data_IF_101488054241
#
_entry.id   IF_101488054241
#
_cell.length_a   1.000
_cell.length_b   1.000
_cell.length_c   1.000
_cell.angle_alpha   90.00
_cell.angle_beta   90.00
_cell.angle_gamma   90.00
#
_symmetry.space_group_name_H-M   'P 1'
#
loop_
_entity.id
_entity.type
_entity.pdbx_description
1 polymer ?
#
# COMPACT_ATOMS: atom_id res chain seq x y z
N UNK A 1 -1.85 -11.29 45.74
CA UNK A 1 -2.26 -10.37 45.22
C UNK A 1 -3.46 -10.30 44.09
N UNK A 2 -4.17 -10.58 43.47
CA UNK A 2 -4.96 -11.01 42.51
C UNK A 2 -5.06 -9.79 41.63
N UNK A 3 -4.59 -9.39 41.01
CA UNK A 3 -3.69 -8.24 39.93
C UNK A 3 -5.06 -8.00 38.48
N UNK A 4 -6.38 -7.00 39.63
CA UNK A 4 -7.49 -7.01 38.57
C UNK A 4 -7.09 -6.56 37.19
N UNK A 5 -7.60 -7.55 36.11
CA UNK A 5 -7.44 -7.11 35.01
C UNK A 5 -8.14 -5.72 34.86
N UNK A 6 -7.72 -4.83 33.57
CA UNK A 6 -8.83 -3.66 33.87
C UNK A 6 -10.06 -3.63 32.75
N UNK A 7 -11.08 -3.42 33.43
CA UNK A 7 -12.50 -3.20 32.85
C UNK A 7 -12.64 -3.02 31.27
N UNK A 8 -11.87 -3.03 30.71
CA UNK A 8 -11.49 -2.49 29.53
C UNK A 8 -10.64 -2.47 29.13
N UNK A 9 -10.28 -2.35 27.31
CA UNK A 9 -9.20 -2.96 26.21
C UNK A 9 -9.37 -2.13 25.22
N UNK A 10 -8.62 -1.04 25.38
CA UNK A 10 -9.12 -0.19 23.57
C UNK A 10 -7.99 -0.82 22.53
N UNK A 11 -8.64 -1.61 21.79
CA UNK A 11 -8.02 -1.86 20.29
C UNK A 11 -8.60 -0.82 19.30
N UNK A 12 -7.61 -0.36 18.63
CA UNK A 12 -8.16 0.52 17.49
C UNK A 12 -9.09 1.05 17.44
N UNK A 13 -8.80 1.81 18.87
CA UNK A 13 -9.86 2.86 19.07
C UNK A 13 -11.34 2.48 19.58
N UNK A 14 -11.41 1.01 19.44
CA UNK A 14 -12.62 0.64 20.13
C UNK A 14 -13.10 0.24 21.81
N UNK A 15 -13.91 0.72 22.24
CA UNK A 15 -13.77 0.01 23.69
C UNK A 15 -14.06 -0.95 23.49
N UNK A 16 -13.87 -2.43 24.32
CA UNK A 16 -13.91 -3.67 23.91
C UNK A 16 -14.17 -3.71 25.67
N UNK A 17 -15.26 -3.83 26.47
CA UNK A 17 -15.40 -3.88 27.72
C UNK A 17 -15.56 -5.16 28.28
N UNK A 18 -14.39 -5.68 29.00
CA UNK A 18 -14.04 -7.00 29.53
C UNK A 18 -14.68 -6.96 30.76
N UNK A 19 -15.94 -7.48 31.05
CA UNK A 19 -16.81 -8.63 31.90
C UNK A 19 -16.21 -9.67 32.15
N UNK A 20 -16.63 -10.05 33.26
CA UNK A 20 -16.71 -11.57 33.19
C UNK A 20 -17.61 -12.70 32.34
N UNK A 21 -18.34 -11.85 31.37
CA UNK A 21 -19.07 -11.99 30.01
C UNK A 21 -18.64 -11.09 28.98
N UNK A 22 -18.02 -11.73 28.15
CA UNK A 22 -17.29 -10.90 26.93
C UNK A 22 -18.38 -9.42 26.60
N UNK A 23 -18.39 -8.63 27.20
CA UNK A 23 -19.16 -7.96 26.27
C UNK A 23 -18.96 -6.80 25.67
N UNK A 24 -19.48 -7.31 24.41
CA UNK A 24 -19.70 -6.25 22.90
C UNK A 24 -20.55 -5.08 23.20
N UNK A 25 -19.97 -4.00 23.15
CA UNK A 25 -21.38 -2.99 22.97
C UNK A 25 -21.78 -3.23 21.76
N UNK A 26 -23.24 -3.33 21.18
CA UNK A 26 -23.74 -3.28 20.24
C UNK A 26 -24.38 -2.17 19.42
N UNK A 27 -23.97 -2.02 18.25
CA UNK A 27 -24.47 -0.60 17.86
C UNK A 27 -25.36 -0.15 17.51
N UNK A 28 -26.46 -0.71 18.33
CA UNK A 28 -27.77 0.12 18.99
C UNK A 28 -27.86 0.60 20.27
N UNK A 29 -26.73 0.48 21.28
CA UNK A 29 -26.27 0.90 22.46
C UNK A 29 -25.27 2.01 22.44
N UNK A 30 -24.84 2.28 21.47
CA UNK A 30 -23.93 3.37 21.12
C UNK A 30 -24.42 4.32 21.16
N UNK A 31 -23.97 5.83 21.95
CA UNK A 31 -24.40 7.56 22.65
C UNK A 31 -25.01 7.66 20.73
N UNK A 32 -25.50 8.45 19.83
CA UNK A 32 -25.76 8.62 18.82
C UNK A 32 -24.63 9.15 17.91
N UNK A 33 -23.24 9.99 19.19
CA UNK A 33 -22.25 10.83 18.26
C UNK A 33 -21.62 10.00 18.23
N UNK A 34 -21.49 8.82 18.69
CA UNK A 34 -20.36 7.61 17.96
C UNK A 34 -21.06 6.70 17.31
N UNK A 35 -22.06 7.05 16.61
CA UNK A 35 -22.42 6.02 15.38
C UNK A 35 -21.47 6.39 13.89
N UNK A 36 -21.20 6.10 13.43
CA UNK A 36 -20.42 6.75 12.59
C UNK A 36 -20.69 6.87 11.47
N UNK A 37 -21.75 7.08 11.00
CA UNK A 37 -23.05 8.61 10.69
C UNK A 37 -22.54 9.91 11.09
N UNK A 38 -23.42 9.40 12.20
CA UNK A 38 -23.30 10.98 13.17
C UNK A 38 -22.07 11.43 13.34
N UNK A 39 -20.77 10.83 14.04
CA UNK A 39 -19.37 10.83 13.83
C UNK A 39 -18.85 11.34 12.66
N UNK A 40 -19.23 10.83 11.25
CA UNK A 40 -18.79 11.94 9.81
C UNK A 40 -19.60 12.72 10.09
N UNK A 41 -20.64 13.08 10.21
CA UNK A 41 -21.16 14.39 10.01
C UNK A 41 -20.81 15.83 11.10
N UNK A 42 -20.09 15.03 12.05
CA UNK A 42 -19.82 15.80 13.59
C UNK A 42 -18.05 16.42 13.16
N UNK A 43 -17.84 15.12 13.17
CA UNK A 43 -16.19 15.19 13.28
C UNK A 43 -15.17 15.26 11.88
N UNK A 44 -15.85 15.13 10.99
CA UNK A 44 -15.05 14.45 9.18
C UNK A 44 -14.95 13.25 9.20
N UNK A 45 -14.63 12.90 8.20
CA UNK A 45 -14.44 12.22 7.22
C UNK A 45 -12.97 11.35 8.09
N UNK A 46 -11.91 12.45 8.11
CA UNK A 46 -10.24 12.11 9.21
C UNK A 46 -10.51 11.22 10.33
N UNK A 47 -11.24 11.40 11.05
CA UNK A 47 -11.51 11.02 12.27
C UNK A 47 -12.54 9.55 12.24
N UNK A 48 -12.73 9.28 11.11
CA UNK A 48 -13.53 7.55 11.28
C UNK A 48 -12.14 6.37 11.12
N UNK A 49 -12.51 5.05 11.59
CA UNK A 49 -11.62 4.07 11.76
C UNK A 49 -12.12 3.81 10.08
N UNK A 50 -11.33 2.51 9.58
CA UNK A 50 -11.54 1.80 8.30
C UNK A 50 -13.12 1.11 8.72
N UNK A 51 -12.99 0.35 9.40
CA UNK A 51 -14.27 -0.30 10.03
C UNK A 51 -15.54 0.50 10.33
N UNK A 52 -15.33 1.77 10.90
CA UNK A 52 -16.30 2.82 10.54
C UNK A 52 -16.79 3.09 9.19
N UNK A 53 -15.98 3.54 8.14
CA UNK A 53 -16.39 3.77 6.84
C UNK A 53 -16.86 2.58 6.00
N UNK A 54 -16.19 1.50 6.30
CA UNK A 54 -16.96 0.23 5.91
C UNK A 54 -18.51 -0.17 6.47
N UNK A 55 -18.47 0.24 7.79
CA UNK A 55 -19.99 0.28 8.24
C UNK A 55 -20.64 0.97 7.82
N UNK A 56 -20.54 2.37 7.36
CA UNK A 56 -21.06 3.14 6.22
C UNK A 56 -21.53 2.86 5.20
N UNK A 57 -20.85 2.17 4.42
CA UNK A 57 -21.23 1.89 3.40
C UNK A 57 -21.93 0.44 3.10
N UNK A 58 -21.72 -0.56 4.05
CA UNK A 58 -22.75 -1.28 4.26
C UNK A 58 -23.81 -0.64 4.85
N UNK A 59 -24.39 0.15 5.54
CA UNK A 59 -25.56 0.88 6.05
C UNK A 59 -25.91 -0.25 7.15
N UNK A 60 -26.45 -1.48 6.93
CA UNK A 60 -27.27 -2.47 7.83
C UNK A 60 -26.42 -3.65 8.09
N UNK A 61 -26.29 -4.44 9.39
CA UNK A 61 -25.53 -5.24 9.72
C UNK A 61 -26.81 -6.82 8.94
N UNK A 62 -26.25 -8.12 9.50
CA UNK A 62 -27.48 -9.19 9.58
C UNK A 62 -28.55 -9.28 10.86
N UNK A 63 -28.63 -10.17 11.03
CA UNK A 63 -29.78 -10.88 11.98
C UNK A 63 -29.01 -10.96 13.35
N UNK A 64 -27.50 -11.84 12.81
CA UNK A 64 -26.83 -12.04 14.09
C UNK A 64 -25.27 -11.28 14.31
N UNK A 65 -24.90 -10.38 13.05
CA UNK A 65 -24.25 -9.42 13.76
C UNK A 65 -24.30 -8.00 13.66
N UNK A 66 -24.17 -7.07 14.07
CA UNK A 66 -24.28 -5.68 13.95
C UNK A 66 -23.28 -5.61 12.61
N UNK A 67 -23.62 -3.85 12.03
CA UNK A 67 -22.71 -3.96 11.02
C UNK A 67 -21.53 -3.69 11.32
N UNK A 68 -20.93 -3.19 12.37
CA UNK A 68 -19.60 -2.56 13.06
C UNK A 68 -18.89 -3.62 13.34
N UNK A 69 -19.80 -4.16 14.42
CA UNK A 69 -18.85 -5.58 14.26
C UNK A 69 -18.66 -6.42 13.35
N UNK A 70 -19.47 -6.63 12.09
CA UNK A 70 -19.11 -7.58 10.89
C UNK A 70 -18.30 -6.63 10.12
N UNK A 71 -18.13 -5.15 10.15
CA UNK A 71 -17.16 -4.35 9.49
C UNK A 71 -15.37 -4.62 10.52
N UNK A 72 -15.36 -5.33 11.34
CA UNK A 72 -14.30 -5.14 12.22
C UNK A 72 -13.67 -6.39 11.79
N UNK A 73 -14.90 -7.90 11.87
CA UNK A 73 -14.23 -8.89 12.15
C UNK A 73 -13.84 -9.13 10.26
N UNK A 74 -13.89 -8.54 9.24
CA UNK A 74 -14.12 -8.47 8.04
C UNK A 74 -12.90 -8.13 7.76
N UNK A 75 -12.08 -6.88 8.41
CA UNK A 75 -10.80 -6.32 8.28
C UNK A 75 -10.18 -6.95 9.10
N UNK A 76 -10.19 -7.57 10.25
CA UNK A 76 -9.10 -8.27 11.16
C UNK A 76 -9.25 -9.48 10.31
N UNK A 77 -9.98 -10.50 10.12
CA UNK A 77 -9.80 -11.72 9.11
C UNK A 77 -8.56 -12.01 7.68
N UNK A 78 -9.63 -10.84 6.95
CA UNK A 78 -9.30 -10.27 5.58
C UNK A 78 -7.96 -9.45 5.40
N UNK A 79 -7.75 -8.91 6.55
CA UNK A 79 -6.43 -7.60 6.24
C UNK A 79 -6.82 -6.66 5.67
N UNK A 80 -6.63 -5.40 5.78
CA UNK A 80 -7.09 -3.82 5.61
C UNK A 80 -6.15 -3.67 3.94
N UNK A 81 -5.29 -4.07 3.71
CA UNK A 81 -4.28 -4.22 2.43
C UNK A 81 -4.96 -5.33 1.53
N UNK A 82 -5.21 -6.32 2.29
CA UNK A 82 -5.87 -7.36 1.39
C UNK A 82 -7.41 -6.94 0.72
N UNK A 83 -7.93 -6.65 1.61
CA UNK A 83 -9.49 -5.81 1.53
C UNK A 83 -9.04 -4.52 0.56
N UNK A 84 -8.43 -3.64 0.14
CA UNK A 84 -8.06 -2.49 -0.43
C UNK A 84 -7.94 -3.03 -1.60
N UNK A 85 -6.95 -4.29 -1.95
CA UNK A 85 -6.64 -4.67 -3.10
C UNK A 85 -7.81 -5.80 -4.27
N UNK A 86 -8.87 -6.18 -3.19
CA UNK A 86 -9.73 -7.05 -3.74
C UNK A 86 -10.46 -6.69 -4.77
N UNK A 87 -10.45 -7.25 -6.35
CA UNK A 87 -11.30 -6.75 -7.13
C UNK A 87 -12.33 -8.27 -7.65
N UNK A 88 -12.35 -8.98 -7.07
CA UNK A 88 -13.38 -10.19 -7.12
C UNK A 88 -14.21 -10.18 -5.98
N UNK A 89 -15.40 -10.06 -5.79
CA UNK A 89 -16.33 -9.93 -5.00
C UNK A 89 -17.00 -11.30 -4.56
N UNK A 90 -16.73 -12.57 -5.72
CA UNK A 90 -17.03 -13.68 -5.07
C UNK A 90 -16.08 -14.06 -4.22
N UNK A 91 -14.65 -14.31 -4.35
CA UNK A 91 -13.73 -14.46 -3.53
C UNK A 91 -13.96 -13.86 -2.39
N UNK A 92 -13.73 -12.57 -2.13
CA UNK A 92 -14.20 -11.71 -0.72
C UNK A 92 -15.75 -12.22 0.24
N UNK A 93 -16.91 -12.41 -0.98
CA UNK A 93 -17.93 -13.31 -0.05
C UNK A 93 -17.31 -14.40 0.74
N UNK A 94 -17.11 -15.49 -0.38
CA UNK A 94 -16.56 -16.51 0.59
C UNK A 94 -15.39 -16.54 2.11
N UNK A 95 -14.58 -15.65 1.29
CA UNK A 95 -13.30 -15.46 2.34
C UNK A 95 -13.77 -15.01 3.69
N UNK A 96 -14.48 -13.59 3.36
CA UNK A 96 -14.56 -12.69 4.63
C UNK A 96 -16.32 -13.40 5.35
N UNK A 97 -17.25 -14.42 4.78
CA UNK A 97 -18.35 -15.27 5.23
C UNK A 97 -19.49 -13.92 5.20
N UNK A 98 -19.26 -12.74 3.86
CA UNK A 98 -20.11 -11.88 3.87
C UNK A 98 -20.94 -11.93 2.82
N UNK A 99 -22.37 -11.39 2.96
CA UNK A 99 -23.15 -11.81 1.56
C UNK A 99 -22.54 -11.14 0.12
N UNK A 100 -22.86 -11.64 -0.64
CA UNK A 100 -22.39 -10.89 -2.45
C UNK A 100 -22.42 -9.64 -2.47
N UNK A 101 -23.65 -8.99 -2.25
CA UNK A 101 -23.74 -7.68 -2.26
C UNK A 101 -23.17 -6.87 -1.38
N UNK A 102 -22.67 -7.16 -0.06
CA UNK A 102 -21.82 -6.30 0.57
C UNK A 102 -20.16 -6.16 0.24
N UNK A 103 -20.22 -7.77 -0.61
CA UNK A 103 -18.84 -7.73 -1.23
C UNK A 103 -18.65 -7.08 -2.46
N UNK A 104 -19.68 -6.87 -3.63
CA UNK A 104 -19.84 -5.84 -4.52
C UNK A 104 -19.85 -3.84 -3.98
N UNK A 105 -20.50 -4.16 -2.67
CA UNK A 105 -20.36 -2.79 -2.10
C UNK A 105 -19.15 -1.96 -1.96
N UNK A 106 -18.29 -3.02 -1.37
CA UNK A 106 -16.40 -2.97 -1.11
C UNK A 106 -15.77 -3.08 -2.32
N UNK A 107 -16.10 -3.92 -3.15
CA UNK A 107 -14.89 -4.10 -4.45
C UNK A 107 -15.59 -2.52 -4.79
N UNK A 108 -16.85 -2.24 -5.45
CA UNK A 108 -17.20 -0.92 -6.06
C UNK A 108 -16.73 0.41 -5.18
N UNK A 109 -16.70 0.36 -4.20
CA UNK A 109 -16.49 1.69 -4.11
C UNK A 109 -14.92 1.46 -3.57
N UNK A 110 -14.05 0.31 -3.62
CA UNK A 110 -12.36 0.50 -3.60
C UNK A 110 -12.16 1.15 -5.30
N UNK A 111 -12.99 0.96 -6.17
CA UNK A 111 -12.49 0.86 -7.91
C UNK A 111 -12.91 2.62 -7.99
N UNK A 112 -14.26 3.09 -7.36
CA UNK A 112 -14.40 3.86 -7.68
C UNK A 112 -13.58 5.10 -6.97
N UNK A 113 -12.89 4.50 -5.73
CA UNK A 113 -11.55 5.59 -5.37
C UNK A 113 -10.57 5.89 -5.98
N UNK A 114 -10.08 4.12 -6.49
CA UNK A 114 -9.12 4.38 -7.57
C UNK A 114 -9.12 4.92 -8.47
N UNK A 115 -10.29 4.67 -9.50
CA UNK A 115 -10.54 5.92 -10.41
C UNK A 115 -10.83 7.15 -10.44
N UNK A 116 -10.90 7.88 -8.90
CA UNK A 116 -11.49 9.26 -9.04
C UNK A 116 -10.14 9.83 -8.67
N UNK A 117 -8.91 9.00 -7.44
CA UNK A 117 -7.71 9.10 -7.44
C UNK A 117 -6.90 9.51 -8.63
N UNK A 118 -7.16 8.47 -9.89
CA UNK A 118 -6.31 8.74 -11.23
C UNK A 118 -6.88 9.97 -11.90
N UNK A 119 -7.95 10.06 -12.02
CA UNK A 119 -8.11 10.82 -12.44
C UNK A 119 -7.95 12.48 -11.89
N UNK A 120 -7.56 12.94 -10.84
CA UNK A 120 -7.23 13.51 -10.16
C UNK A 120 -5.72 13.75 -10.31
N UNK A 121 -5.15 12.82 -10.36
CA UNK A 121 -3.71 12.37 -10.84
C UNK A 121 -3.00 12.71 -11.77
N UNK A 122 -4.14 13.17 -13.10
CA UNK A 122 -3.97 13.63 -14.52
C UNK A 122 -4.08 12.48 -15.15
N UNK A 123 -3.49 12.29 -16.32
CA UNK A 123 -3.21 11.24 -17.07
C UNK A 123 -2.00 10.40 -16.56
N UNK A 124 -1.68 9.07 -16.35
CA UNK A 124 -0.82 8.17 -15.65
C UNK A 124 0.33 8.72 -16.44
N UNK A 125 1.33 9.34 -15.53
CA UNK A 125 2.75 9.48 -16.31
C UNK A 125 3.09 8.08 -17.15
N UNK A 126 3.80 8.57 -18.53
CA UNK A 126 4.42 7.56 -19.21
C UNK A 126 5.87 7.61 -18.60
N UNK A 127 6.48 6.87 -18.69
CA UNK A 127 8.07 6.98 -17.95
C UNK A 127 8.87 6.01 -19.30
N UNK A 128 9.16 7.07 -20.48
CA UNK A 128 10.02 6.39 -21.64
C UNK A 128 11.50 6.03 -21.70
N UNK A 129 12.15 6.96 -20.71
CA UNK A 129 13.62 7.35 -20.35
C UNK A 129 13.97 7.93 -19.27
N UNK A 130 15.17 8.04 -19.19
CA UNK A 130 15.96 7.98 -17.75
C UNK A 130 15.36 9.77 -17.00
N UNK A 131 15.31 10.29 -18.30
CA UNK A 131 15.28 12.02 -17.74
C UNK A 131 13.34 12.14 -17.06
N UNK A 132 12.67 11.16 -17.96
CA UNK A 132 11.43 11.35 -17.22
C UNK A 132 11.38 10.20 -15.53
N UNK A 133 11.48 9.66 -15.62
CA UNK A 133 12.27 8.62 -14.71
C UNK A 133 12.90 9.63 -13.48
N UNK A 134 13.62 10.36 -13.74
CA UNK A 134 14.41 10.89 -12.72
C UNK A 134 13.14 12.29 -12.42
N UNK A 135 12.60 12.75 -13.18
CA UNK A 135 11.87 13.90 -13.28
C UNK A 135 10.40 13.27 -12.02
N UNK A 136 10.28 12.48 -11.90
CA UNK A 136 9.88 11.49 -11.02
C UNK A 136 10.21 11.30 -9.36
N UNK A 137 11.58 11.12 -9.73
CA UNK A 137 12.25 10.68 -8.41
C UNK A 137 12.79 11.62 -8.04
N UNK A 138 12.79 13.09 -8.66
CA UNK A 138 13.80 14.03 -8.02
C UNK A 138 13.46 14.61 -6.89
N UNK A 139 12.48 14.67 -6.07
CA UNK A 139 12.13 14.67 -4.37
C UNK A 139 12.77 13.79 -3.74
N UNK A 140 13.52 12.39 -4.36
CA UNK A 140 14.61 11.72 -3.58
C UNK A 140 15.92 12.05 -3.23
N UNK A 141 16.28 13.53 -4.28
CA UNK A 141 17.43 13.95 -4.03
C UNK A 141 17.74 14.98 -2.97
N UNK A 142 16.62 15.40 -2.03
CA UNK A 142 17.49 16.07 -1.17
C UNK A 142 17.10 15.39 0.26
N UNK A 143 16.92 14.06 0.22
CA UNK A 143 16.84 12.76 1.46
C UNK A 143 18.36 12.99 1.91
N UNK A 144 18.23 12.94 3.28
CA UNK A 144 19.42 12.93 4.30
C UNK A 144 20.00 11.53 4.49
N UNK A 145 19.18 10.51 4.16
CA UNK A 145 19.06 9.22 4.50
C UNK A 145 19.06 8.31 3.04
N UNK A 146 20.01 7.41 2.72
CA UNK A 146 19.69 6.65 1.51
C UNK A 146 18.52 5.89 1.32
N UNK A 147 17.68 5.81 -0.11
CA UNK A 147 16.39 5.56 -0.17
C UNK A 147 16.38 4.52 -1.47
N UNK A 148 15.93 3.56 -1.33
CA UNK A 148 15.62 2.80 -2.85
C UNK A 148 14.06 2.49 -2.92
N UNK A 149 13.85 3.03 -4.03
CA UNK A 149 12.19 3.51 -4.95
C UNK A 149 12.29 2.63 -5.99
N UNK A 150 10.63 2.02 -6.23
CA UNK A 150 11.00 1.32 -7.28
C UNK A 150 9.49 2.16 -8.53
N UNK A 151 9.77 2.02 -9.43
CA UNK A 151 7.98 2.68 -10.38
C UNK A 151 7.93 1.03 -10.87
N UNK A 152 6.44 0.77 -10.93
CA UNK A 152 6.25 -0.51 -11.31
C UNK A 152 5.32 -0.04 -12.71
N UNK A 153 5.56 -0.09 -13.62
CA UNK A 153 5.00 0.26 -15.02
C UNK A 153 4.14 -0.94 -15.32
N UNK A 154 3.00 -0.58 -16.46
CA UNK A 154 1.87 -1.60 -16.98
C UNK A 154 2.29 -1.75 -18.28
N UNK A 155 1.99 -2.35 -19.42
CA UNK A 155 1.95 -2.40 -20.61
C UNK A 155 2.27 -1.06 -21.74
N UNK A 156 1.75 -0.06 -21.08
CA UNK A 156 2.06 1.11 -22.39
C UNK A 156 3.28 2.12 -21.13
N UNK A 157 3.88 1.35 -20.60
CA UNK A 157 4.82 2.35 -19.59
C UNK A 157 4.06 3.48 -18.63
N UNK A 158 3.19 2.97 -18.48
CA UNK A 158 2.44 4.10 -17.58
C UNK A 158 2.73 3.49 -16.13
N UNK A 159 2.99 4.57 -14.85
CA UNK A 159 3.41 4.16 -13.47
C UNK A 159 1.97 3.57 -13.16
N UNK A 160 1.99 2.72 -12.67
CA UNK A 160 0.75 2.04 -11.77
C UNK A 160 0.92 2.07 -10.12
N UNK A 161 1.84 2.27 -9.83
CA UNK A 161 2.61 1.93 -8.03
C UNK A 161 4.30 2.93 -8.34
N UNK A 162 4.33 3.35 -7.09
CA UNK A 162 5.39 4.10 -6.89
C UNK A 162 5.43 3.90 -5.42
N UNK A 163 6.93 3.15 -4.94
CA UNK A 163 6.63 2.78 -3.09
C UNK A 163 7.92 2.52 -3.10
N UNK A 164 8.81 2.93 -1.66
CA UNK A 164 9.87 2.83 -0.93
C UNK A 164 10.02 1.20 -0.51
N UNK A 165 10.98 0.88 -1.47
CA UNK A 165 11.20 -0.65 -1.11
C UNK A 165 12.31 -0.68 0.29
N UNK A 166 13.41 0.12 0.17
CA UNK A 166 14.25 0.67 1.42
C UNK A 166 14.37 1.72 2.09
N UNK A 167 14.93 1.56 3.21
CA UNK A 167 16.02 3.56 3.86
C UNK A 167 16.64 2.69 4.55
N UNK A 168 17.91 3.40 4.29
CA UNK A 168 19.08 2.93 4.73
C UNK A 168 20.66 2.52 3.76
N UNK A 169 21.14 2.02 4.12
CA UNK A 169 22.59 1.81 3.05
C UNK A 169 21.95 0.58 2.10
N UNK A 170 22.38 0.96 0.98
CA UNK A 170 22.03 -0.21 -0.39
C UNK A 170 23.25 -1.15 -0.51
N UNK A 171 23.21 -2.11 1.09
CA UNK A 171 23.72 -3.62 0.77
C UNK A 171 23.32 -4.31 0.06
N UNK A 172 23.55 -5.42 -0.42
CA UNK A 172 23.40 -6.71 -1.20
C UNK A 172 22.51 -7.10 -0.20
N UNK A 173 22.73 -7.21 1.52
CA UNK A 173 22.01 -7.83 2.36
C UNK A 173 20.97 -7.20 2.56
N UNK A 174 20.52 -5.88 2.37
CA UNK A 174 19.10 -5.35 2.71
C UNK A 174 18.52 -5.24 1.73
N UNK A 175 18.96 -5.57 0.20
CA UNK A 175 17.74 -5.27 -0.84
C UNK A 175 18.07 -6.94 -1.54
N UNK A 176 16.92 -7.44 -1.27
CA UNK A 176 16.55 -8.50 -2.21
C UNK A 176 15.65 -8.87 -3.06
N UNK A 177 15.35 -9.12 -4.50
CA UNK A 177 15.01 -9.22 -5.85
C UNK A 177 13.32 -9.57 -5.21
N UNK A 178 13.54 -10.46 -4.39
CA UNK A 178 11.68 -10.37 -3.33
C UNK A 178 10.75 -9.30 -3.35
N UNK A 179 11.88 -8.39 -2.87
CA UNK A 179 11.21 -6.81 -2.07
C UNK A 179 10.62 -6.44 -3.27
N UNK A 180 11.26 -6.14 -4.50
CA UNK A 180 11.61 -5.64 -5.81
C UNK A 180 10.45 -5.73 -6.42
N UNK A 181 10.71 -7.14 -6.60
CA UNK A 181 9.50 -7.89 -7.68
C UNK A 181 8.12 -8.22 -7.02
N UNK A 182 7.79 -8.58 -5.74
CA UNK A 182 6.84 -8.80 -5.03
C UNK A 182 5.44 -7.64 -5.22
N UNK A 183 5.81 -6.36 -4.82
CA UNK A 183 4.95 -5.16 -5.81
C UNK A 183 4.74 -5.53 -7.15
N UNK A 184 5.85 -5.82 -7.75
CA UNK A 184 5.43 -6.12 -9.40
C UNK A 184 4.34 -7.12 -9.86
N UNK A 185 4.09 -8.01 -9.17
CA UNK A 185 3.46 -9.33 -9.03
C UNK A 185 2.07 -8.99 -8.29
N UNK A 186 2.32 -8.21 -7.53
CA UNK A 186 1.00 -8.08 -6.68
C UNK A 186 -0.38 -6.84 -8.16
N UNK A 187 0.67 -6.35 -8.73
CA UNK A 187 0.17 -5.01 -9.39
C UNK A 187 -0.24 -5.25 -10.14
N UNK A 188 0.65 -6.33 -11.04
CA UNK A 188 0.57 -7.10 -12.77
C UNK A 188 1.33 -5.99 -13.62
N UNK A 189 2.74 -5.53 -12.73
CA UNK A 189 3.46 -4.18 -13.52
C UNK A 189 4.53 -5.31 -14.66
N UNK A 190 4.65 -4.99 -15.55
CA UNK A 190 5.30 -5.83 -16.38
C UNK A 190 7.10 -4.94 -16.54
N UNK A 191 7.28 -3.84 -16.01
CA UNK A 191 8.43 -3.40 -16.01
C UNK A 191 8.57 -2.56 -14.29
N UNK A 192 10.08 -2.58 -14.12
CA UNK A 192 10.38 -1.75 -13.00
C UNK A 192 11.29 -0.87 -13.61
N UNK A 193 10.86 0.37 -12.69
CA UNK A 193 12.13 1.65 -13.02
C UNK A 193 12.68 1.54 -11.06
N UNK A 194 14.25 1.27 -11.02
CA UNK A 194 14.28 1.69 -9.71
C UNK A 194 15.23 3.26 -9.91
N UNK A 195 15.22 3.47 -8.41
CA UNK A 195 16.16 4.79 -8.12
C UNK A 195 16.62 4.95 -6.84
N UNK A 196 17.43 5.43 -6.18
CA UNK A 196 18.29 5.18 -5.53
C UNK A 196 19.40 6.49 -5.04
N UNK A 197 18.82 7.33 -4.09
CA UNK A 197 19.89 8.64 -3.85
C UNK A 197 20.91 8.68 -2.57
N UNK A 198 21.93 8.96 -3.42
CA UNK A 198 23.17 9.31 -2.71
C UNK A 198 23.08 10.94 -1.63
N UNK A 199 23.04 10.54 -0.59
CA UNK A 199 23.21 12.11 -0.08
C UNK A 199 24.46 12.75 0.39
N UNK A 200 25.71 11.69 -0.66
CA UNK A 200 26.99 12.00 -0.50
C UNK A 200 27.44 13.27 -1.74
N UNK A 201 26.16 13.47 -2.32
CA UNK A 201 26.11 13.77 -3.74
C UNK A 201 26.66 13.17 -4.88
N UNK A 202 27.44 12.50 -4.63
CA UNK A 202 28.16 11.64 -5.88
C UNK A 202 27.43 10.26 -6.52
N UNK A 203 27.96 10.49 -7.86
CA UNK A 203 26.57 9.82 -8.78
C UNK A 203 27.80 8.34 -9.85
N UNK A 204 28.76 8.07 -8.98
CA UNK A 204 29.32 7.36 -9.18
C UNK A 204 28.93 5.68 -8.08
N UNK A 205 28.56 4.81 -9.42
CA UNK A 205 28.46 3.85 -8.51
C UNK A 205 28.77 3.21 -7.75
N UNK A 206 28.26 2.42 -6.53
CA UNK A 206 29.61 1.49 -5.65
C UNK A 206 29.11 0.22 -6.36
N UNK A 207 30.56 -0.82 -5.93
CA UNK A 207 30.24 -1.86 -6.07
C UNK A 207 29.04 -2.57 -6.05
N UNK A 208 27.81 -2.51 -4.66
CA UNK A 208 27.21 -2.92 -4.21
C UNK A 208 25.86 -2.62 -5.18
N UNK A 209 26.03 -1.48 -5.81
CA UNK A 209 24.65 -0.99 -6.43
C UNK A 209 25.07 -1.82 -8.19
N UNK A 210 26.13 -2.15 -8.81
CA UNK A 210 26.43 -2.45 -9.86
C UNK A 210 25.75 -4.40 -9.40
N UNK A 211 26.07 -4.62 -8.42
CA UNK A 211 25.99 -6.38 -8.23
C UNK A 211 24.61 -6.50 -7.62
N UNK A 212 23.72 -5.49 -6.89
CA UNK A 212 22.29 -5.60 -6.92
C UNK A 212 21.95 -5.78 -8.28
N UNK A 213 21.85 -4.32 -9.15
CA UNK A 213 21.49 -4.49 -10.03
C UNK A 213 21.77 -5.75 -11.20
N UNK A 214 22.76 -6.36 -11.49
CA UNK A 214 23.16 -7.26 -12.18
C UNK A 214 21.58 -8.42 -11.75
N UNK A 215 22.13 -8.67 -10.15
CA UNK A 215 20.82 -10.13 -9.82
C UNK A 215 19.13 -9.64 -10.44
N UNK A 216 18.77 -8.17 -9.84
CA UNK A 216 17.66 -7.53 -9.97
C UNK A 216 17.29 -7.84 -11.69
N UNK A 217 18.25 -8.31 -12.48
CA UNK A 217 18.31 -7.99 -14.14
C UNK A 217 17.83 -9.48 -14.71
N UNK A 218 18.73 -10.09 -13.64
CA UNK A 218 18.67 -11.80 -13.90
C UNK A 218 17.06 -12.38 -12.82
N UNK A 219 16.69 -11.96 -11.94
CA UNK A 219 15.31 -12.12 -11.10
C UNK A 219 13.97 -11.74 -12.28
N UNK A 220 14.54 -10.65 -12.93
CA UNK A 220 13.52 -9.58 -13.48
C UNK A 220 13.25 -10.56 -14.83
N UNK A 221 14.17 -11.04 -15.67
CA UNK A 221 14.33 -11.82 -16.82
C UNK A 221 13.23 -13.80 -16.65
N UNK A 222 13.76 -13.87 -15.27
CA UNK A 222 13.24 -14.95 -14.50
C UNK A 222 11.45 -15.08 -14.35
N UNK A 223 11.03 -13.76 -14.06
CA UNK A 223 9.84 -13.58 -13.60
C UNK A 223 8.86 -12.92 -15.03
N UNK A 224 9.83 -12.26 -15.69
CA UNK A 224 9.17 -12.15 -16.89
C UNK A 224 8.43 -10.32 -16.74
N UNK A 225 9.12 -10.06 -15.83
CA UNK A 225 9.38 -8.29 -15.31
C UNK A 225 10.52 -7.74 -15.51
N UNK A 226 10.28 -7.22 -16.49
CA UNK A 226 12.04 -6.11 -16.84
C UNK A 226 12.52 -5.13 -16.25
N UNK A 227 13.33 -4.73 -15.39
CA UNK A 227 13.95 -3.63 -14.84
C UNK A 227 14.71 -2.93 -15.77
N UNK A 228 13.67 -1.58 -16.61
CA UNK A 228 13.73 -1.15 -17.58
C UNK A 228 15.61 0.42 -17.19
N UNK A 229 15.43 0.13 -16.01
CA UNK A 229 16.40 1.28 -15.39
C UNK A 229 16.72 1.28 -13.57
N UNK A 230 18.08 1.86 -13.49
CA UNK A 230 18.21 2.10 -11.82
C UNK A 230 19.24 3.10 -11.95
N UNK A 231 18.44 4.17 -11.42
CA UNK A 231 19.02 5.72 -11.28
C UNK A 231 19.89 5.82 -9.98
N UNK A 232 21.13 6.42 -10.14
CA UNK A 232 21.41 7.27 -8.99
C UNK A 232 21.17 8.54 -9.21
N UNK A 233 19.97 9.29 -7.68
CA UNK A 233 19.36 10.90 -8.41
C UNK A 233 20.60 11.59 -6.66
N UNK A 234 20.62 12.54 -6.60
CA UNK A 234 20.82 13.69 -6.26
C UNK A 234 20.20 14.74 -6.33
N UNK A 235 20.41 15.65 -5.44
CA UNK A 235 19.73 16.80 -5.30
C UNK A 235 19.31 17.61 -6.68
N UNK A 236 20.14 17.73 -7.75
CA UNK A 236 20.54 18.09 -9.19
C UNK A 236 20.49 17.43 -10.37
N UNK A 237 21.42 16.32 -9.96
CA UNK A 237 21.64 15.49 -10.97
C UNK A 237 21.03 14.00 -10.97
N UNK A 238 21.44 13.33 -11.95
CA UNK A 238 21.17 11.71 -12.45
C UNK A 238 21.88 10.97 -12.94
N UNK A 239 22.33 9.84 -12.75
CA UNK A 239 23.39 8.49 -13.52
C UNK A 239 22.20 7.28 -13.88
N UNK A 240 22.16 6.90 -15.20
CA UNK A 240 21.79 5.87 -15.02
C UNK A 240 22.77 4.35 -14.98
N UNK A 241 22.55 3.64 -14.19
CA UNK A 241 23.78 2.33 -14.10
C UNK A 241 23.40 1.77 -15.45
N UNK A 242 22.39 1.28 -16.05
CA UNK A 242 21.87 0.46 -16.94
C UNK A 242 23.03 0.88 -18.54
N UNK A 243 22.96 2.09 -18.31
CA UNK A 243 23.58 3.04 -19.50
C UNK A 243 25.72 2.26 -19.86
N UNK A 244 26.15 2.07 -18.38
CA UNK A 244 27.06 0.90 -17.96
C UNK A 244 27.16 -0.27 -18.24
N UNK A 245 25.99 -0.51 -18.24
CA UNK A 245 25.81 -2.09 -17.97
C UNK A 245 25.84 -2.83 -19.36
N UNK A 246 25.17 -1.82 -20.60
CA UNK A 246 25.04 -2.17 -21.86
C UNK A 246 25.98 -1.93 -22.98
N UNK A 247 26.98 -1.51 -22.18
CA UNK A 247 28.17 -0.89 -23.07
C UNK A 247 29.66 -1.71 -23.31
N UNK A 248 29.39 -3.01 -23.24
CA UNK A 248 30.38 -4.04 -23.14
C UNK A 248 29.89 -5.41 -24.06
#
# INVERSE_FOLDING_TARGET
>A
MTTATPPYVLKDRDLVFKSNDDYVIRFKELPDYEKPREKLLETGVGNLSIAELVAIIWNVGTQKEDVLAMAHRTIKEYGDKALGNEINPRHLSEAAEISINKACQLVASFELGRRLQARQAGRPMQVRNAKQAYQYFKDMGDNQKEQLRGLYLNSRYQVIRDEVISVGSLTSNIVHPREVFRPAIEYGAIAVILAHNHPSGRLEPTMADLEITEQLVSAGKLLGIDLLDHLIITSSRHVSIMDGVHGV
#
